data_IF_690778934623
#
_entry.id   IF_690778934623
#
_cell.length_a   1.000
_cell.length_b   1.000
_cell.length_c   1.000
_cell.angle_alpha   90.00
_cell.angle_beta   90.00
_cell.angle_gamma   90.00
#
_symmetry.space_group_name_H-M   'P 1'
#
loop_
_entity.id
_entity.type
_entity.pdbx_description
1 polymer ?
#
# COMPACT_ATOMS: atom_id res chain seq x y z
N UNK A 1 -10.31 22.71 1.61
CA UNK A 1 -11.23 22.20 1.49
C UNK A 1 -10.68 20.72 0.58
N UNK A 2 -10.05 20.82 -0.74
CA UNK A 2 -9.41 20.30 -1.40
C UNK A 2 -8.53 18.92 -0.56
N UNK A 3 -7.87 19.39 -0.01
CA UNK A 3 -6.14 18.79 0.69
C UNK A 3 -7.10 17.81 1.57
N UNK A 4 -7.79 18.02 2.75
CA UNK A 4 -8.57 17.41 3.86
C UNK A 4 -9.82 16.05 2.93
N UNK A 5 -10.35 16.68 1.54
CA UNK A 5 -10.80 15.37 1.25
C UNK A 5 -10.08 14.63 0.16
N UNK A 6 -9.11 14.90 -0.36
CA UNK A 6 -8.12 13.89 -1.72
C UNK A 6 -7.20 12.74 0.16
N UNK A 7 -7.04 13.37 1.12
CA UNK A 7 -6.60 12.98 2.30
C UNK A 7 -7.19 12.23 2.68
N UNK A 8 -8.83 11.88 3.27
CA UNK A 8 -9.39 11.08 3.36
C UNK A 8 -10.10 10.20 1.69
N UNK A 9 -9.77 10.54 1.02
CA UNK A 9 -9.66 9.20 0.12
C UNK A 9 -8.69 8.37 -0.07
N UNK A 10 -7.63 9.18 0.16
CA UNK A 10 -6.12 8.36 0.37
C UNK A 10 -6.30 7.18 0.84
N UNK A 11 -6.63 7.95 2.54
CA UNK A 11 -6.63 6.54 3.65
C UNK A 11 -7.31 6.13 3.53
N UNK A 12 -8.76 5.82 2.83
CA UNK A 12 -9.98 5.32 2.37
C UNK A 12 -9.51 4.15 1.69
N UNK A 13 -8.64 4.48 0.96
CA UNK A 13 -8.05 3.65 -0.10
C UNK A 13 -6.72 2.88 0.31
N UNK A 14 -5.63 3.01 0.90
CA UNK A 14 -4.77 2.15 1.78
C UNK A 14 -5.22 1.46 2.48
N UNK A 15 -6.61 1.99 3.40
CA UNK A 15 -6.74 0.63 4.12
C UNK A 15 -7.56 -0.50 3.57
N UNK A 16 -8.30 -0.49 2.44
CA UNK A 16 -8.73 -1.17 1.41
C UNK A 16 -7.50 -1.95 0.98
N UNK A 17 -6.42 -1.97 0.43
CA UNK A 17 -5.08 -2.48 0.16
C UNK A 17 -4.66 -3.06 1.56
N UNK A 18 -3.99 -2.12 2.17
CA UNK A 18 -3.72 -2.78 3.75
C UNK A 18 -4.49 -3.97 4.20
N UNK A 19 -5.76 -3.50 4.41
CA UNK A 19 -6.75 -4.79 4.92
C UNK A 19 -6.93 -6.13 4.13
N UNK A 20 -6.45 -5.95 2.72
CA UNK A 20 -6.10 -7.19 1.19
C UNK A 20 -4.83 -8.07 2.29
N UNK A 21 -3.85 -6.94 2.35
CA UNK A 21 -2.56 -7.55 2.63
C UNK A 21 -2.69 -8.20 4.45
N UNK A 22 -3.35 -7.64 5.47
CA UNK A 22 -2.93 -8.08 6.62
C UNK A 22 -4.51 -9.13 6.62
N UNK A 23 -5.40 -9.31 5.95
CA UNK A 23 -6.16 -10.44 5.87
C UNK A 23 -5.43 -11.54 4.90
N UNK A 24 -4.37 -11.51 3.87
CA UNK A 24 -3.82 -12.39 3.23
C UNK A 24 -2.87 -12.98 3.97
N UNK A 25 -2.20 -12.15 4.99
CA UNK A 25 -0.76 -12.39 5.91
C UNK A 25 -0.92 -13.12 7.12
N UNK A 26 -1.74 -12.53 7.37
CA UNK A 26 -2.06 -12.76 9.39
C UNK A 26 -3.29 -13.47 9.23
N UNK A 27 -4.43 -13.81 8.58
CA UNK A 27 -5.63 -14.19 8.91
C UNK A 27 -5.90 -15.88 7.96
N UNK A 28 -5.55 -15.60 6.78
CA UNK A 28 -5.82 -16.74 5.63
C UNK A 28 -4.53 -17.86 6.38
N UNK A 29 -3.45 -17.17 6.31
CA UNK A 29 -2.38 -18.11 6.97
C UNK A 29 -2.66 -19.08 8.18
N UNK A 30 -3.54 -18.34 9.02
CA UNK A 30 -4.27 -18.87 10.08
C UNK A 30 -5.05 -20.09 9.77
N UNK A 31 -5.71 -19.55 9.21
CA UNK A 31 -6.88 -20.26 8.22
C UNK A 31 -6.61 -21.88 7.82
N UNK A 32 -5.80 -21.37 7.24
CA UNK A 32 -4.71 -22.73 6.42
C UNK A 32 -4.72 -24.26 7.69
N UNK A 33 -4.50 -23.45 8.35
CA UNK A 33 -3.59 -24.45 9.79
C UNK A 33 -4.89 -24.90 10.56
N UNK A 34 -6.51 -24.33 10.09
CA UNK A 34 -7.39 -25.19 10.65
C UNK A 34 -8.34 -25.76 10.23
N UNK A 35 -8.43 -25.30 9.34
CA UNK A 35 -8.86 -25.85 7.67
C UNK A 35 -8.91 -27.44 7.33
N UNK A 36 -9.65 -28.00 7.07
CA UNK A 36 -9.39 -29.16 5.81
C UNK A 36 -9.11 -28.10 3.90
N UNK A 37 -7.94 -29.13 3.76
CA UNK A 37 -7.59 -28.24 2.24
C UNK A 37 -8.88 -28.12 1.24
N UNK A 38 -9.77 -28.87 1.25
CA UNK A 38 -10.54 -28.10 0.47
C UNK A 38 -11.79 -27.38 0.93
N UNK A 39 -11.75 -26.78 2.26
CA UNK A 39 -12.43 -25.55 3.19
C UNK A 39 -11.74 -24.55 2.72
N UNK A 40 -10.41 -24.54 2.96
CA UNK A 40 -9.31 -23.47 2.94
C UNK A 40 -9.69 -23.16 1.43
N UNK A 41 -8.87 -23.90 0.41
CA UNK A 41 -9.52 -23.55 -0.79
C UNK A 41 -10.58 -23.10 -1.55
N UNK A 42 -12.10 -23.18 -0.49
CA UNK A 42 -13.37 -22.38 -0.88
C UNK A 42 -13.12 -21.10 -0.37
N UNK A 43 -12.56 -21.00 1.09
CA UNK A 43 -12.54 -19.78 1.76
C UNK A 43 -11.45 -18.93 0.52
N UNK A 44 -10.56 -19.58 -0.16
CA UNK A 44 -9.46 -18.44 -0.60
C UNK A 44 -10.00 -18.34 -1.63
N UNK A 45 -10.75 -18.92 -2.45
CA UNK A 45 -11.63 -18.58 -3.56
C UNK A 45 -12.25 -17.46 -3.20
N UNK A 46 -13.48 -17.46 -2.14
CA UNK A 46 -14.34 -16.42 -1.97
C UNK A 46 -13.35 -14.92 -2.07
N UNK A 47 -12.12 -14.95 -1.52
CA UNK A 47 -11.53 -13.82 -0.82
C UNK A 47 -10.68 -13.59 -2.30
N UNK A 48 -10.46 -14.50 -2.78
CA UNK A 48 -9.36 -14.01 -4.14
C UNK A 48 -10.71 -13.16 -5.06
N UNK A 49 -11.92 -13.72 -5.39
CA UNK A 49 -12.76 -12.97 -6.68
C UNK A 49 -13.14 -11.43 -5.51
N UNK A 50 -13.37 -11.23 -4.42
CA UNK A 50 -13.23 -9.77 -4.10
C UNK A 50 -12.55 -9.39 -4.24
N UNK A 51 -11.36 -9.22 -3.68
CA UNK A 51 -9.97 -8.77 -3.94
C UNK A 51 -9.44 -8.03 -5.35
N UNK A 52 -9.87 -9.35 -6.48
CA UNK A 52 -9.39 -8.84 -7.21
C UNK A 52 -10.15 -7.84 -8.40
N UNK A 53 -11.49 -7.65 -7.28
CA UNK A 53 -12.37 -6.64 -7.71
C UNK A 53 -12.04 -5.68 -7.31
N UNK A 54 -11.75 -5.19 -5.89
CA UNK A 54 -11.63 -3.63 -5.37
C UNK A 54 -10.21 -3.10 -5.36
N UNK A 55 -8.98 -4.64 -4.95
CA UNK A 55 -7.75 -4.07 -4.52
C UNK A 55 -7.26 -3.27 -5.48
N UNK A 56 -7.45 -3.49 -6.83
CA UNK A 56 -6.34 -2.83 -8.09
C UNK A 56 -6.95 -1.34 -7.63
N UNK A 57 -8.39 -1.37 -7.71
CA UNK A 57 -9.14 0.02 -8.18
C UNK A 57 -8.26 1.10 -7.14
N UNK A 58 -8.51 0.71 -5.88
CA UNK A 58 -7.97 1.32 -4.48
C UNK A 58 -6.56 1.21 -4.78
N UNK A 59 -5.79 0.75 -4.87
CA UNK A 59 -4.46 1.20 -5.63
C UNK A 59 -4.33 2.30 -6.66
N UNK A 60 -4.89 2.07 -7.61
CA UNK A 60 -4.70 3.27 -8.10
C UNK A 60 -5.04 4.55 -7.67
N UNK A 61 -5.88 4.53 -7.12
CA UNK A 61 -6.70 5.47 -6.42
C UNK A 61 -5.45 6.11 -5.24
N UNK A 62 -5.17 5.26 -4.33
CA UNK A 62 -4.46 5.51 -3.46
C UNK A 62 -2.91 6.15 -3.85
N UNK A 63 -2.30 5.86 -4.89
CA UNK A 63 -0.60 6.05 -6.00
C UNK A 63 -1.57 7.84 -6.35
N UNK A 64 -2.50 8.01 -6.88
CA UNK A 64 -2.56 9.01 -7.69
C UNK A 64 -2.76 10.38 -6.29
N UNK A 65 -3.85 9.88 -5.35
CA UNK A 65 -3.69 10.63 -4.02
C UNK A 65 -2.68 10.38 -3.25
N UNK A 66 -2.03 9.42 -3.62
CA UNK A 66 -0.46 9.84 -3.09
C UNK A 66 0.42 11.09 -3.49
N UNK A 67 0.55 10.60 -4.56
CA UNK A 67 1.33 11.54 -5.21
C UNK A 67 1.17 13.13 -5.24
N UNK A 68 -0.36 13.11 -5.34
CA UNK A 68 -1.03 14.46 -4.63
C UNK A 68 -0.59 15.23 -3.43
N UNK A 69 -0.84 14.48 -2.42
CA UNK A 69 -1.31 14.72 -1.24
C UNK A 69 1.26 14.80 -0.87
N UNK A 70 2.01 13.96 -1.38
CA UNK A 70 3.46 14.28 -1.44
C UNK A 70 3.66 15.39 -2.08
N UNK A 71 3.20 15.95 -3.12
CA UNK A 71 3.82 17.55 -4.12
C UNK A 71 3.27 18.46 -2.94
N UNK A 72 2.06 18.76 -2.38
CA UNK A 72 1.41 19.41 -1.05
C UNK A 72 2.39 19.51 0.06
N UNK A 73 2.19 18.49 0.53
CA UNK A 73 3.38 17.95 1.76
C UNK A 73 4.63 18.43 1.64
N UNK A 74 5.28 17.82 0.38
CA UNK A 74 6.85 18.33 0.35
C UNK A 74 7.22 19.94 -0.18
N UNK A 75 6.13 20.29 -0.28
CA UNK A 75 6.47 21.86 -0.58
C UNK A 75 7.53 22.55 -1.32
N UNK A 76 8.05 23.87 -1.95
CA UNK A 76 9.40 23.92 -2.19
C UNK A 76 10.43 23.18 -2.10
N UNK A 77 11.64 22.75 -3.29
CA UNK A 77 12.46 22.26 -3.16
C UNK A 77 13.41 23.22 -2.16
N UNK A 78 14.52 22.94 -1.30
CA UNK A 78 14.77 23.56 -0.35
C UNK A 78 16.19 24.06 -1.03
N UNK A 79 16.77 25.17 -1.28
CA UNK A 79 18.15 26.05 -1.55
C UNK A 79 18.87 24.47 -1.27
N UNK A 80 19.98 24.56 -2.31
CA UNK A 80 21.06 24.06 -1.98
C UNK A 80 20.92 22.44 -1.45
N UNK A 81 19.77 21.97 -1.96
CA UNK A 81 19.29 20.55 -1.36
C UNK A 81 19.18 20.22 -0.14
N UNK A 82 19.55 21.31 0.75
CA UNK A 82 19.47 21.17 2.20
C UNK A 82 17.71 20.47 2.44
N UNK A 83 17.37 19.25 2.67
CA UNK A 83 16.17 18.80 2.95
C UNK A 83 15.87 18.41 4.37
N UNK A 84 15.03 19.01 5.10
CA UNK A 84 14.68 19.08 6.38
C UNK A 84 14.23 17.40 6.58
N UNK A 85 14.46 16.89 7.82
CA UNK A 85 13.87 16.12 8.38
C UNK A 85 12.76 15.59 7.85
N UNK A 86 11.47 16.05 7.84
CA UNK A 86 10.59 16.08 7.30
C UNK A 86 10.23 15.45 5.97
N UNK A 87 11.21 16.32 5.17
CA UNK A 87 11.25 15.98 3.67
C UNK A 87 11.81 14.87 3.29
N UNK A 88 13.05 14.32 4.04
CA UNK A 88 14.08 13.29 3.57
C UNK A 88 12.88 12.34 4.60
N UNK A 89 11.98 11.79 5.48
CA UNK A 89 11.33 11.19 5.68
C UNK A 89 9.94 11.00 4.77
N UNK A 90 9.73 11.75 4.47
CA UNK A 90 8.56 12.34 3.23
C UNK A 90 9.08 11.14 2.02
N UNK A 91 10.29 11.73 1.58
CA UNK A 91 10.80 10.79 0.50
C UNK A 91 10.43 9.67 0.27
N UNK A 92 11.22 9.50 1.26
CA UNK A 92 11.24 8.05 1.82
C UNK A 92 10.75 6.92 1.95
N UNK A 93 9.11 7.85 2.47
CA UNK A 93 7.38 7.13 2.79
C UNK A 93 7.31 7.07 1.25
N UNK A 94 7.44 8.09 0.36
CA UNK A 94 7.15 8.34 -1.02
C UNK A 94 7.77 7.21 -2.08
N UNK A 95 9.09 6.76 -1.70
CA UNK A 95 9.32 6.03 -2.05
C UNK A 95 9.06 4.39 -2.24
N UNK A 96 8.83 4.19 -0.61
CA UNK A 96 7.94 2.88 -0.34
C UNK A 96 6.42 2.49 -1.17
N UNK A 97 6.00 3.51 -0.95
CA UNK A 97 4.94 3.92 -1.77
C UNK A 97 4.86 3.67 -3.27
N UNK A 98 5.73 4.27 -3.41
CA UNK A 98 5.50 4.38 -5.10
C UNK A 98 5.99 3.19 -5.39
N UNK A 99 7.21 2.47 -4.75
CA UNK A 99 7.63 0.83 -5.02
C UNK A 99 5.88 0.16 -5.10
N UNK A 100 5.48 -0.03 -3.78
CA UNK A 100 3.82 -0.81 -3.62
C UNK A 100 2.82 -0.28 -5.19
N UNK A 101 3.18 0.99 -5.54
CA UNK A 101 2.11 1.26 -6.51
C UNK A 101 2.56 0.51 -7.93
N UNK A 102 3.57 0.89 -7.81
CA UNK A 102 4.51 0.45 -9.12
C UNK A 102 4.29 -1.21 -9.21
N UNK A 103 4.64 -1.87 -8.30
CA UNK A 103 4.05 -3.32 -8.03
C UNK A 103 2.91 -3.73 -8.33
N UNK A 104 1.61 -3.08 -7.82
CA UNK A 104 0.20 -3.73 -8.27
C UNK A 104 -0.07 -3.48 -9.49
N UNK A 105 0.34 -1.65 -9.81
CA UNK A 105 0.29 -1.39 -10.97
C UNK A 105 0.60 -1.93 -12.45
N UNK A 106 1.86 -2.73 -12.42
CA UNK A 106 2.10 -3.66 -13.34
C UNK A 106 1.41 -5.15 -13.02
N UNK A 107 1.21 -5.18 -12.11
CA UNK A 107 0.64 -6.80 -11.46
C UNK A 107 -0.80 -7.01 -12.50
N UNK A 108 -1.65 -5.52 -12.56
CA UNK A 108 -3.00 -5.24 -13.09
C UNK A 108 -3.04 -5.40 -14.55
N UNK A 109 -2.30 -4.68 -14.92
CA UNK A 109 -1.81 -4.20 -16.54
C UNK A 109 -1.24 -5.40 -17.25
N UNK A 110 0.23 -6.03 -16.63
CA UNK A 110 1.30 -6.79 -17.68
C UNK A 110 0.78 -8.02 -16.77
N UNK A 111 0.31 -8.18 -16.31
CA UNK A 111 0.27 -9.50 -15.54
C UNK A 111 1.27 -9.98 -14.17
N UNK A 112 0.82 -11.08 -13.64
CA UNK A 112 2.29 -11.77 -12.34
C UNK A 112 3.42 -12.04 -13.23
N UNK A 113 4.68 -11.47 -13.45
CA UNK A 113 5.75 -11.83 -13.47
C UNK A 113 6.48 -12.98 -12.37
N UNK A 114 6.86 -13.59 -12.50
CA UNK A 114 6.96 -14.43 -11.20
C UNK A 114 8.40 -14.36 -10.94
N UNK A 115 9.31 -13.20 -11.22
CA UNK A 115 10.66 -13.40 -10.91
C UNK A 115 10.78 -11.93 -9.79
N UNK A 116 9.76 -10.94 -10.07
CA UNK A 116 9.26 -9.70 -9.30
C UNK A 116 8.30 -9.82 -8.09
N UNK A 117 6.95 -10.73 -8.43
CA UNK A 117 5.80 -10.88 -7.69
C UNK A 117 5.44 -11.96 -7.06
N UNK A 118 6.21 -12.73 -6.01
CA UNK A 118 6.19 -13.75 -5.29
C UNK A 118 5.60 -13.64 -3.87
N UNK A 119 4.56 -13.37 -4.05
CA UNK A 119 3.61 -13.28 -2.67
C UNK A 119 3.69 -11.89 -2.14
N UNK A 120 2.91 -11.77 -1.22
CA UNK A 120 2.28 -10.63 -0.24
C UNK A 120 3.07 -10.24 1.31
N UNK A 121 4.06 -10.76 1.51
CA UNK A 121 4.54 -10.34 1.98
C UNK A 121 5.66 -9.22 2.34
N UNK A 122 5.87 -9.31 1.36
CA UNK A 122 7.08 -8.16 1.35
C UNK A 122 6.26 -6.68 1.12
N UNK A 123 5.01 -6.70 0.49
CA UNK A 123 4.41 -5.40 0.14
C UNK A 123 3.63 -5.63 1.82
N UNK A 124 3.04 -6.62 2.81
CA UNK A 124 2.36 -6.34 3.67
C UNK A 124 3.79 -5.46 5.16
N UNK A 125 5.12 -6.14 4.57
CA UNK A 125 5.99 -5.81 5.31
C UNK A 125 6.14 -4.19 5.33
N UNK A 126 6.55 -3.39 3.52
CA UNK A 126 6.35 -1.94 3.23
C UNK A 126 5.17 -1.41 4.11
N UNK A 127 3.86 -1.87 3.81
CA UNK A 127 2.85 -1.23 4.61
C UNK A 127 3.45 -0.94 6.20
N UNK A 128 3.56 -1.67 6.84
CA UNK A 128 3.92 -1.43 8.26
C UNK A 128 4.83 -0.53 8.37
N UNK A 129 6.24 -0.44 7.93
CA UNK A 129 7.16 0.19 7.46
C UNK A 129 6.78 1.90 7.40
N UNK A 130 5.34 1.96 6.23
CA UNK A 130 5.13 3.07 6.10
C UNK A 130 4.27 3.85 7.03
N UNK A 131 3.70 2.83 7.60
CA UNK A 131 2.65 3.18 9.20
C UNK A 131 3.73 3.92 9.80
N UNK A 132 4.19 3.15 10.37
CA UNK A 132 5.26 3.79 11.01
C UNK A 132 5.77 4.54 10.59
N UNK A 133 6.62 4.92 9.59
CA UNK A 133 7.44 6.05 9.18
C UNK A 133 6.16 7.05 9.49
N UNK A 134 5.03 7.04 8.96
CA UNK A 134 3.93 8.34 8.88
C UNK A 134 3.51 8.47 10.01
N UNK A 135 4.18 7.98 10.94
CA UNK A 135 4.38 8.75 12.69
C UNK A 135 5.54 9.25 13.13
N UNK A 136 6.34 8.80 12.98
CA UNK A 136 7.63 9.16 13.39
C UNK A 136 7.56 10.52 12.77
N UNK A 137 7.29 10.41 10.85
CA UNK A 137 7.10 12.61 10.68
C UNK A 137 6.89 13.40 11.12
N UNK A 138 5.90 13.47 11.78
CA UNK A 138 5.65 14.06 12.81
C UNK A 138 5.55 14.40 14.65
N UNK A 139 6.46 13.69 14.82
CA UNK A 139 7.48 13.44 15.84
C UNK A 139 8.88 14.02 15.88
N UNK A 140 9.48 14.44 14.75
CA UNK A 140 11.11 14.47 14.70
C UNK A 140 10.36 15.97 13.77
#
# INVERSE_FOLDING_TARGET
>A
MSFLLVKLIHIFSVFIYAGFLFTDNLILMRMQKSLSEEKYKEVRSYFAKLTRAIVPKALVVAVISGIYLFHISFGNLPPDYNFSSFQILLSLKAVLGLWLGLRGVLQVFFGIQPFVFKGHRLPFILVIMIIFLSQIMYSV
#
